data_IF_757911176374
#
_entry.id   IF_757911176374
#
_cell.length_a   1.000
_cell.length_b   1.000
_cell.length_c   1.000
_cell.angle_alpha   90.00
_cell.angle_beta   90.00
_cell.angle_gamma   90.00
#
_symmetry.space_group_name_H-M   'P 1'
#
loop_
_entity.id
_entity.type
_entity.pdbx_description
1 polymer ?
#
# COMPACT_ATOMS: atom_id res chain seq x y z
N UNK A 1 10.79 -4.58 5.96
CA UNK A 1 10.67 -3.69 5.51
C UNK A 1 9.66 -2.49 5.69
N UNK A 2 10.14 -1.17 5.75
CA UNK A 2 8.86 -0.25 5.65
C UNK A 2 8.91 0.05 4.42
N UNK A 3 7.53 -0.54 3.80
CA UNK A 3 7.52 -0.36 2.21
C UNK A 3 7.06 1.07 1.82
N UNK A 4 6.03 1.89 2.54
CA UNK A 4 6.47 3.31 2.76
C UNK A 4 7.36 4.40 1.95
N UNK A 5 8.96 3.84 2.74
CA UNK A 5 9.99 4.45 2.46
C UNK A 5 10.73 4.00 1.36
N UNK A 6 10.14 2.48 0.75
CA UNK A 6 11.15 2.18 -0.78
C UNK A 6 9.87 2.49 -1.48
N UNK A 7 8.38 2.71 -1.44
CA UNK A 7 7.73 3.30 -2.77
C UNK A 7 7.31 4.87 -2.55
N UNK A 8 7.64 5.48 -1.77
CA UNK A 8 7.45 6.75 -1.37
C UNK A 8 8.45 7.49 -2.73
N UNK A 9 7.66 7.70 -3.59
CA UNK A 9 8.36 8.95 -5.01
C UNK A 9 8.60 10.15 -3.72
N UNK A 10 9.76 10.89 -3.98
CA UNK A 10 10.34 11.55 -2.82
C UNK A 10 9.88 12.80 -3.72
N UNK A 11 9.80 14.10 -2.39
CA UNK A 11 9.31 15.32 -3.37
C UNK A 11 10.44 16.15 -4.27
N UNK A 12 9.74 16.79 -5.73
CA UNK A 12 10.69 16.64 -6.58
C UNK A 12 11.91 15.92 -7.28
N UNK A 13 11.82 14.77 -7.01
CA UNK A 13 12.16 13.59 -7.89
C UNK A 13 11.73 13.64 -8.55
N UNK A 14 12.26 12.54 -10.09
CA UNK A 14 11.98 12.54 -10.65
C UNK A 14 12.04 11.07 -11.46
N UNK A 15 11.20 10.26 -10.90
CA UNK A 15 11.13 8.49 -10.67
C UNK A 15 11.36 8.01 -12.54
N UNK A 16 11.96 7.65 -12.82
CA UNK A 16 12.44 6.18 -13.75
C UNK A 16 11.52 5.08 -13.70
N UNK A 17 10.18 4.72 -14.52
CA UNK A 17 9.56 3.39 -14.23
C UNK A 17 9.80 2.56 -14.92
N UNK A 18 10.84 2.59 -16.05
CA UNK A 18 11.74 1.54 -16.63
C UNK A 18 12.48 0.84 -15.08
N UNK A 19 12.85 1.74 -13.98
CA UNK A 19 13.70 1.15 -13.07
C UNK A 19 12.93 0.48 -11.95
N UNK A 20 11.50 0.53 -11.67
CA UNK A 20 10.63 -0.53 -11.11
C UNK A 20 10.17 -1.90 -11.70
N UNK A 21 10.23 -2.47 -11.41
CA UNK A 21 10.08 -3.78 -11.24
C UNK A 21 8.48 -4.39 -11.41
N UNK A 22 7.65 -4.41 -11.96
CA UNK A 22 6.09 -4.78 -11.69
C UNK A 22 5.92 -6.17 -11.18
N UNK A 23 6.83 -7.28 -11.19
CA UNK A 23 6.89 -8.40 -11.14
C UNK A 23 7.50 -8.52 -9.18
N UNK A 24 7.73 -7.14 -8.72
CA UNK A 24 8.40 -7.24 -7.54
C UNK A 24 7.61 -7.93 -6.51
N UNK A 25 7.92 -9.06 -5.48
CA UNK A 25 7.25 -9.80 -4.98
C UNK A 25 7.33 -9.20 -3.56
N UNK A 26 8.59 -8.72 -3.04
CA UNK A 26 8.99 -8.67 -1.48
C UNK A 26 9.45 -10.53 -1.16
N UNK A 27 9.44 -10.74 0.37
CA UNK A 27 8.88 -11.82 0.85
C UNK A 27 8.21 -13.01 0.53
N UNK A 28 6.87 -12.30 -0.16
CA UNK A 28 6.23 -13.27 -0.65
C UNK A 28 5.94 -13.69 -1.92
N UNK A 29 6.62 -15.16 -2.13
CA UNK A 29 6.94 -16.16 -3.23
C UNK A 29 5.97 -16.22 -3.56
N UNK A 30 4.69 -16.70 -3.00
CA UNK A 30 3.35 -17.29 -3.28
C UNK A 30 2.08 -16.10 -2.96
N UNK A 31 1.11 -16.54 -3.81
CA UNK A 31 -0.30 -15.81 -3.22
C UNK A 31 -0.64 -16.29 -1.92
N UNK A 32 -0.62 -17.54 -1.61
CA UNK A 32 -0.55 -18.37 -0.33
C UNK A 32 0.04 -17.57 0.80
N UNK A 33 1.90 -17.33 0.64
CA UNK A 33 2.36 -16.82 1.17
C UNK A 33 2.19 -15.51 1.50
N UNK A 34 1.37 -14.83 1.42
CA UNK A 34 0.60 -13.17 1.41
C UNK A 34 -0.52 -13.12 2.07
N UNK A 35 -1.12 -13.90 2.03
CA UNK A 35 -2.81 -14.34 2.17
C UNK A 35 -2.85 -13.92 3.70
N UNK A 36 -1.80 -14.64 4.54
CA UNK A 36 -1.97 -14.42 5.81
C UNK A 36 -1.29 -12.95 5.94
N UNK A 37 -0.83 -12.07 5.64
CA UNK A 37 -0.34 -10.89 5.55
C UNK A 37 -1.60 -9.44 5.22
N UNK A 38 -2.17 -10.23 4.54
CA UNK A 38 -3.78 -9.14 3.42
C UNK A 38 -4.25 -9.27 4.50
N UNK A 39 -4.78 -11.10 5.51
CA UNK A 39 -6.26 -10.68 6.20
C UNK A 39 -5.25 -10.08 7.29
N UNK A 40 -4.08 -9.98 7.98
CA UNK A 40 -4.13 -9.58 9.59
C UNK A 40 -4.07 -7.55 9.19
N UNK A 41 -3.58 -7.52 8.15
CA UNK A 41 -3.47 -6.41 7.75
C UNK A 41 -5.18 -5.37 8.14
N UNK A 42 -5.84 -6.27 6.83
CA UNK A 42 -7.23 -5.94 7.06
C UNK A 42 -7.85 -5.80 8.27
N UNK A 43 -7.78 -6.48 8.87
CA UNK A 43 -8.41 -6.89 10.72
C UNK A 43 -7.74 -4.85 11.32
N UNK A 44 -6.51 -4.67 11.17
CA UNK A 44 -5.95 -3.89 11.57
C UNK A 44 -6.75 -2.01 10.84
N UNK A 45 -6.26 -2.83 9.76
CA UNK A 45 -7.23 -1.13 8.82
C UNK A 45 -8.60 -1.17 9.21
N UNK A 46 -9.49 -2.15 9.74
CA UNK A 46 -11.18 -1.94 10.26
C UNK A 46 -10.75 -1.41 11.55
N UNK A 47 -9.76 -1.66 12.31
CA UNK A 47 -9.57 -1.01 14.16
C UNK A 47 -9.48 0.58 13.21
N UNK A 48 -8.42 0.70 12.88
CA UNK A 48 -8.49 1.87 12.80
C UNK A 48 -9.49 2.85 11.38
N UNK A 49 -9.89 2.51 10.89
CA UNK A 49 -11.03 3.02 10.23
C UNK A 49 -12.04 3.15 11.27
N UNK A 50 -12.42 2.41 12.21
CA UNK A 50 -13.40 2.39 13.48
C UNK A 50 -12.86 3.72 14.32
N UNK A 51 -11.24 3.52 14.64
CA UNK A 51 -11.20 4.95 15.35
C UNK A 51 -11.12 6.14 14.57
N UNK A 52 -10.91 6.29 13.23
CA UNK A 52 -10.77 7.92 12.25
C UNK A 52 -12.61 8.10 12.40
N UNK A 53 -13.48 7.19 12.48
CA UNK A 53 -14.67 7.59 12.23
C UNK A 53 -15.08 8.04 13.84
N UNK A 54 -14.46 7.56 15.12
CA UNK A 54 -14.85 7.81 16.21
C UNK A 54 -14.16 9.20 16.88
N UNK A 55 -13.02 9.71 16.42
CA UNK A 55 -13.07 10.98 16.04
C UNK A 55 -13.14 11.67 15.42
N UNK A 56 -13.93 11.46 14.78
CA UNK A 56 -14.36 13.17 13.45
C UNK A 56 -13.66 14.39 13.58
N UNK A 57 -12.53 13.84 13.71
CA UNK A 57 -11.60 15.30 13.43
C UNK A 57 -10.49 14.96 11.91
N UNK A 58 -10.36 14.31 11.15
CA UNK A 58 -10.32 13.83 10.08
C UNK A 58 -10.19 12.92 8.82
N UNK A 59 -10.19 13.39 8.07
CA UNK A 59 -10.63 12.52 6.52
C UNK A 59 -9.24 12.16 6.33
N UNK A 60 -9.33 10.83 5.25
CA UNK A 60 -8.63 10.05 4.36
C UNK A 60 -8.84 10.30 3.60
N UNK A 61 -8.05 10.64 2.14
CA UNK A 61 -8.18 10.69 0.62
C UNK A 61 -7.57 9.58 0.69
N UNK A 62 -7.64 8.35 -0.75
CA UNK A 62 -6.74 7.29 -1.62
C UNK A 62 -7.09 7.70 -2.94
N UNK A 63 -5.88 8.09 -3.76
CA UNK A 63 -6.08 7.68 -5.01
C UNK A 63 -5.54 6.71 -6.09
N UNK A 64 -5.87 6.18 -6.69
CA UNK A 64 -5.63 4.97 -7.30
C UNK A 64 -5.64 5.16 -8.70
N UNK A 65 -4.46 5.16 -9.27
CA UNK A 65 -4.34 5.59 -10.77
C UNK A 65 -3.59 4.58 -11.32
N UNK A 66 -3.84 3.77 -12.62
CA UNK A 66 -2.81 2.60 -13.13
C UNK A 66 -3.46 2.65 -14.69
N UNK A 67 -2.98 1.81 -15.68
CA UNK A 67 -3.39 1.65 -17.00
C UNK A 67 -3.94 0.55 -17.11
N UNK A 68 -5.50 0.43 -18.13
CA UNK A 68 -6.30 0.04 -18.58
C UNK A 68 -5.71 -2.24 -18.19
N UNK A 69 -6.82 -2.43 -17.14
CA UNK A 69 -6.12 -3.98 -16.90
C UNK A 69 -4.94 -3.86 -15.59
N UNK A 70 -4.21 -3.16 -14.75
CA UNK A 70 -3.38 -2.73 -14.35
C UNK A 70 -3.75 -3.88 -12.55
#
# INVERSE_FOLDING_TARGET
>A
MLYSERFRVAPGSKPRLSAIDPSFRDKHESKESAEKAIAENGRRMRELQYLLYAEDRRSVLIILQALDAG
#
